data_IF_585213040510
#
_entry.id   IF_585213040510
#
_cell.length_a   1.000
_cell.length_b   1.000
_cell.length_c   1.000
_cell.angle_alpha   90.00
_cell.angle_beta   90.00
_cell.angle_gamma   90.00
#
_symmetry.space_group_name_H-M   'P 1'
#
loop_
_entity.id
_entity.type
_entity.pdbx_description
1 polymer ?
#
# COMPACT_ATOMS: atom_id res chain seq x y z
N UNK A 1 17.15 -6.00 16.19
CA UNK A 1 15.95 -6.27 15.33
C UNK A 1 15.92 -4.80 14.19
N UNK A 2 15.73 -4.86 13.24
CA UNK A 2 15.57 -3.94 12.39
C UNK A 2 14.23 -3.12 12.37
N UNK A 3 14.02 -1.82 12.85
CA UNK A 3 12.92 -0.85 13.05
C UNK A 3 12.99 -0.32 12.11
N UNK A 4 12.94 -0.69 10.64
CA UNK A 4 12.52 0.38 9.71
C UNK A 4 11.79 1.66 9.94
N UNK A 5 11.39 1.71 10.74
CA UNK A 5 10.01 2.51 11.08
C UNK A 5 10.30 3.57 12.08
N UNK A 6 11.38 3.58 12.59
CA UNK A 6 12.16 4.26 13.47
C UNK A 6 13.27 5.26 12.90
N UNK A 7 12.83 5.21 11.72
CA UNK A 7 13.74 6.11 10.37
C UNK A 7 12.88 7.01 9.35
N UNK A 8 11.94 5.95 9.43
CA UNK A 8 10.10 5.89 8.59
C UNK A 8 9.75 7.28 9.51
N UNK A 9 9.43 8.50 9.37
CA UNK A 9 8.51 9.19 9.94
C UNK A 9 7.88 9.58 8.99
N UNK A 10 6.63 9.10 8.92
CA UNK A 10 5.87 9.46 7.61
C UNK A 10 5.44 10.65 7.78
N UNK A 11 6.05 12.04 7.10
CA UNK A 11 5.70 13.26 7.06
C UNK A 11 4.35 13.48 6.31
N UNK A 12 3.13 13.70 6.63
CA UNK A 12 1.78 13.43 5.78
C UNK A 12 0.67 13.38 6.19
N UNK A 13 -0.46 14.06 6.36
CA UNK A 13 -1.37 13.59 7.17
C UNK A 13 -2.74 12.42 6.27
N UNK A 14 -2.46 12.28 4.92
CA UNK A 14 -2.31 11.12 4.14
C UNK A 14 -1.66 10.67 3.59
N UNK A 15 -1.49 8.97 3.99
CA UNK A 15 -0.39 8.19 3.58
C UNK A 15 -1.40 7.12 2.31
N UNK A 16 -0.39 7.06 0.86
CA UNK A 16 -0.93 6.34 0.09
C UNK A 16 0.44 5.38 0.05
N UNK A 17 -0.68 4.02 0.06
CA UNK A 17 0.24 2.59 0.09
C UNK A 17 -0.29 1.86 -1.43
N UNK A 18 0.60 1.48 -2.41
CA UNK A 18 0.42 1.21 -3.61
C UNK A 18 2.26 -0.37 -3.42
N UNK A 19 1.88 -0.84 -4.65
CA UNK A 19 2.70 -1.97 -4.91
C UNK A 19 2.27 -3.37 -4.42
N UNK A 20 3.05 -4.28 -3.85
CA UNK A 20 2.29 -5.36 -3.19
C UNK A 20 3.52 -5.85 -2.51
N UNK A 21 3.40 -7.10 -2.61
CA UNK A 21 3.90 -8.32 -1.18
C UNK A 21 3.33 -7.51 0.47
N UNK A 22 2.00 -7.20 0.48
CA UNK A 22 2.12 -7.15 2.14
C UNK A 22 1.70 -5.67 2.22
N UNK A 23 0.92 -5.22 1.23
CA UNK A 23 -0.02 -3.70 1.79
C UNK A 23 -0.69 -3.66 2.94
N UNK A 24 -1.72 -4.49 2.81
CA UNK A 24 -2.75 -4.74 3.61
C UNK A 24 -2.47 -4.69 5.12
N UNK A 25 -1.35 -5.89 5.25
CA UNK A 25 -0.67 -6.11 6.30
C UNK A 25 -0.03 -4.56 6.85
N UNK A 26 1.18 -3.75 6.20
CA UNK A 26 1.21 -2.48 6.13
C UNK A 26 0.59 -1.47 6.87
N UNK A 27 -1.15 -1.55 6.31
CA UNK A 27 -1.40 -0.39 6.55
C UNK A 27 -1.97 -0.94 8.20
N UNK A 28 -1.99 -1.94 9.10
CA UNK A 28 -2.43 -2.88 10.01
C UNK A 28 -1.61 -2.13 10.76
N UNK A 29 -0.06 -2.48 10.37
CA UNK A 29 0.99 -2.36 11.01
C UNK A 29 0.96 -1.09 11.36
N UNK A 30 1.30 0.04 10.39
CA UNK A 30 1.18 1.86 10.44
C UNK A 30 0.71 2.71 11.34
N UNK A 31 -1.13 1.68 11.28
CA UNK A 31 -2.25 1.96 11.98
C UNK A 31 -2.09 1.66 13.50
N UNK A 32 -1.12 1.20 14.01
CA UNK A 32 -1.14 0.49 15.40
C UNK A 32 0.45 1.36 16.11
N UNK A 33 1.25 2.04 15.01
CA UNK A 33 2.39 2.51 15.38
C UNK A 33 2.33 3.78 14.88
N UNK A 34 1.07 4.34 14.70
CA UNK A 34 1.12 6.18 14.43
C UNK A 34 0.24 6.52 16.11
N UNK A 35 0.86 7.71 16.56
CA UNK A 35 -0.35 8.43 17.15
C UNK A 35 -1.35 9.01 16.66
N UNK A 36 -2.40 9.48 18.09
CA UNK A 36 -4.06 9.68 17.47
C UNK A 36 -4.68 8.93 17.19
N UNK A 37 -5.85 9.18 15.87
CA UNK A 37 -6.63 8.68 15.10
C UNK A 37 -6.27 8.52 14.17
N UNK A 38 -7.02 7.38 13.55
CA UNK A 38 -6.75 6.60 12.35
C UNK A 38 -7.68 6.12 11.39
N UNK A 39 -7.84 6.88 9.97
CA UNK A 39 -8.96 6.31 9.07
C UNK A 39 -8.21 5.35 8.38
N UNK A 40 -8.52 4.44 8.01
CA UNK A 40 -8.17 2.91 7.04
C UNK A 40 -9.01 3.36 5.89
N UNK A 41 -8.88 3.61 4.26
CA UNK A 41 -9.66 3.14 3.57
C UNK A 41 -8.89 3.00 2.22
N UNK A 42 -9.33 3.37 1.02
CA UNK A 42 -8.78 2.72 -0.58
C UNK A 42 -9.31 3.75 -1.45
N UNK A 43 -8.56 4.19 -2.64
CA UNK A 43 -9.08 4.31 -3.49
C UNK A 43 -9.41 3.36 -4.78
N UNK A 44 -9.28 2.49 -4.61
CA UNK A 44 -9.73 1.11 -5.28
C UNK A 44 -10.55 0.16 -4.99
N UNK A 45 -9.77 -0.40 -4.31
CA UNK A 45 -10.96 -1.89 -3.25
C UNK A 45 -9.18 -2.70 -2.18
N UNK A 46 -10.78 -2.73 -1.29
CA UNK A 46 -9.22 -3.75 -0.29
C UNK A 46 -10.29 -4.03 0.60
N UNK A 47 -9.78 -5.55 1.30
CA UNK A 47 -10.76 -6.46 2.10
C UNK A 47 -11.48 -5.46 3.07
N UNK A 48 -12.21 -5.57 4.09
CA UNK A 48 -12.56 -4.80 5.27
C UNK A 48 -11.33 -5.20 6.62
N UNK A 49 -11.05 -4.38 7.16
CA UNK A 49 -10.29 -5.21 8.52
C UNK A 49 -11.30 -5.63 9.33
N UNK A 50 -10.98 -7.40 9.95
CA UNK A 50 -12.44 -7.24 10.77
C UNK A 50 -12.47 -7.15 12.26
N UNK A 51 -11.54 -6.70 12.75
CA UNK A 51 -11.41 -5.56 14.06
C UNK A 51 -11.24 -4.47 14.32
N UNK A 52 -11.31 -4.11 12.89
CA UNK A 52 -11.63 -2.57 12.75
C UNK A 52 -13.23 -1.96 12.34
N UNK A 53 -13.72 -0.71 13.34
CA UNK A 53 -15.00 -0.75 13.02
C UNK A 53 -15.08 -0.15 11.58
N UNK A 54 -16.26 -0.37 10.73
CA UNK A 54 -16.66 -0.20 9.67
C UNK A 54 -17.60 1.16 9.73
N UNK A 55 -17.04 2.28 8.56
CA UNK A 55 -18.15 2.82 7.87
C UNK A 55 -18.82 2.80 6.57
N UNK A 56 -19.15 2.39 6.59
CA UNK A 56 -20.03 2.14 4.80
C UNK A 56 -20.41 3.67 4.64
N UNK A 57 -20.16 3.11 3.30
CA UNK A 57 -20.82 4.49 2.37
C UNK A 57 -21.68 4.42 1.61
N UNK A 58 -21.78 3.33 1.60
CA UNK A 58 -22.85 2.40 -0.07
C UNK A 58 -24.23 3.67 -0.37
N UNK A 59 -25.23 3.94 1.18
CA UNK A 59 -25.93 3.76 1.12
C UNK A 59 -26.34 5.43 1.85
N UNK A 60 -24.90 5.94 2.64
CA UNK A 60 -24.90 7.23 3.15
C UNK A 60 -24.23 8.57 1.92
N UNK A 61 -24.66 9.71 2.54
CA UNK A 61 -24.19 10.82 2.06
C UNK A 61 -23.01 11.57 2.74
N UNK A 62 -22.30 12.52 2.59
CA UNK A 62 -21.23 13.50 3.32
C UNK A 62 -21.75 13.93 4.47
N UNK A 63 -22.82 14.35 4.73
CA UNK A 63 -23.88 14.82 5.78
C UNK A 63 -24.02 13.54 6.75
N UNK A 64 -24.13 12.36 6.73
CA UNK A 64 -24.38 11.47 7.50
C UNK A 64 -22.76 10.69 7.79
N UNK A 65 -22.01 10.90 6.51
CA UNK A 65 -20.70 10.00 6.87
C UNK A 65 -19.57 10.79 8.16
N UNK A 66 -20.01 12.02 7.63
CA UNK A 66 -18.98 12.86 8.77
C UNK A 66 -18.91 12.95 10.11
N UNK A 67 -20.52 13.08 10.88
CA UNK A 67 -20.93 12.58 12.26
C UNK A 67 -20.18 11.03 12.56
N UNK A 68 -20.26 10.12 11.10
CA UNK A 68 -20.39 8.60 11.80
C UNK A 68 -18.77 8.66 11.73
N UNK A 69 -17.86 8.98 11.29
CA UNK A 69 -16.70 9.32 11.11
C UNK A 69 -16.36 9.60 13.21
N UNK A 70 -16.41 10.82 13.16
CA UNK A 70 -16.29 11.72 14.24
C UNK A 70 -17.09 10.60 15.45
N UNK A 71 -18.06 10.51 15.21
CA UNK A 71 -18.82 9.31 16.48
C UNK A 71 -17.99 8.10 17.04
N UNK A 72 -17.15 7.40 15.61
CA UNK A 72 -16.22 6.47 15.51
C UNK A 72 -14.94 6.52 16.31
N UNK A 73 -14.38 7.02 15.72
CA UNK A 73 -13.27 7.90 16.03
C UNK A 73 -13.15 8.35 17.44
N UNK A 74 -14.33 8.81 18.28
CA UNK A 74 -14.52 9.02 19.63
C UNK A 74 -14.43 7.66 20.47
N UNK A 75 -14.78 6.73 19.64
CA UNK A 75 -14.99 5.10 20.24
C UNK A 75 -13.48 4.22 20.46
N UNK A 76 -13.11 4.64 19.05
CA UNK A 76 -12.11 3.65 18.69
C UNK A 76 -10.76 4.71 18.08
N UNK A 77 -9.57 4.35 18.58
CA UNK A 77 -8.17 5.33 17.49
C UNK A 77 -7.97 4.62 15.94
N UNK A 78 -8.59 3.63 15.52
CA UNK A 78 -9.15 3.63 14.29
C UNK A 78 -9.86 2.77 13.79
N UNK A 79 -10.50 3.73 12.48
CA UNK A 79 -11.71 3.09 11.71
C UNK A 79 -11.64 2.67 10.35
N UNK A 80 -12.20 2.00 9.69
CA UNK A 80 -12.47 1.62 8.59
C UNK A 80 -13.76 2.77 7.83
N UNK A 81 -13.25 3.11 6.37
CA UNK A 81 -13.87 3.71 5.60
C UNK A 81 -14.05 3.19 4.34
N UNK A 82 -15.07 3.24 3.57
CA UNK A 82 -15.09 2.58 2.11
C UNK A 82 -16.98 2.04 1.60
N UNK A 83 -16.79 1.82 0.37
CA UNK A 83 -18.17 1.66 0.07
C UNK A 83 -18.09 0.23 -0.22
N UNK A 84 -18.90 -0.66 0.80
CA UNK A 84 -19.13 -1.99 0.61
C UNK A 84 -19.77 -2.58 -0.77
N UNK A 85 -19.00 -3.56 -0.95
CA UNK A 85 -19.64 -3.99 -2.20
C UNK A 85 -20.05 -5.66 -2.49
N UNK A 86 -21.25 -5.80 -2.90
CA UNK A 86 -21.70 -7.92 -3.11
C UNK A 86 -20.19 -8.59 -3.25
N UNK A 87 -19.17 -8.30 -3.71
CA UNK A 87 -17.87 -9.22 -3.12
C UNK A 87 -17.46 -9.23 -1.99
N UNK A 88 -17.87 -8.22 -1.31
CA UNK A 88 -17.33 -8.44 0.68
C UNK A 88 -16.06 -7.29 0.24
N UNK A 89 -16.02 -6.66 -0.53
CA UNK A 89 -15.07 -5.94 -0.59
C UNK A 89 -15.40 -4.84 -0.19
N UNK A 90 -14.50 -3.64 -0.11
CA UNK A 90 -14.98 -1.63 0.24
C UNK A 90 -14.39 -1.36 -1.09
N UNK A 91 -14.97 -0.50 -1.74
CA UNK A 91 -14.58 0.18 -2.60
C UNK A 91 -14.17 1.97 -2.40
N UNK A 92 -13.36 2.14 -3.59
CA UNK A 92 -13.45 3.60 -3.13
C UNK A 92 -14.65 4.53 -2.43
N UNK A 93 -14.36 5.26 -1.36
CA UNK A 93 -15.61 6.39 -1.03
C UNK A 93 -15.64 7.33 -1.98
N UNK A 94 -15.32 7.57 -2.41
CA UNK A 94 -14.93 9.27 -3.32
C UNK A 94 -16.59 9.92 -4.24
N UNK A 95 -17.10 8.80 -4.16
CA UNK A 95 -18.84 8.97 -4.77
C UNK A 95 -19.41 9.69 -3.62
N UNK A 96 -19.05 9.24 -2.35
CA UNK A 96 -19.68 10.31 -1.56
C UNK A 96 -19.52 11.14 -0.49
N UNK A 97 -17.94 10.77 -0.40
CA UNK A 97 -16.72 11.58 0.41
C UNK A 97 -15.47 12.25 -0.43
N UNK A 98 -15.06 13.42 -0.03
CA UNK A 98 -13.74 13.19 -0.95
C UNK A 98 -12.73 12.87 0.22
N UNK A 99 -11.72 12.64 -0.31
CA UNK A 99 -10.41 12.68 0.81
C UNK A 99 -9.99 13.63 1.26
N UNK A 100 -10.01 15.37 0.90
CA UNK A 100 -9.79 16.26 1.35
C UNK A 100 -10.91 16.56 2.66
N UNK A 101 -12.17 15.73 2.30
CA UNK A 101 -13.40 16.16 3.33
C UNK A 101 -13.12 15.61 4.71
N UNK A 102 -12.45 14.28 4.78
CA UNK A 102 -11.91 13.59 5.49
C UNK A 102 -10.12 14.33 6.28
N UNK A 103 -9.67 15.14 5.56
CA UNK A 103 -8.34 15.51 6.17
C UNK A 103 -8.51 15.91 7.42
N UNK A 104 -9.66 16.72 8.03
CA UNK A 104 -10.08 17.42 9.08
C UNK A 104 -10.51 16.59 10.47
N UNK A 105 -10.75 15.04 10.09
CA UNK A 105 -11.61 14.57 10.70
C UNK A 105 -10.76 13.20 11.32
N UNK A 106 -9.26 13.28 11.12
CA UNK A 106 -8.17 12.46 11.47
C UNK A 106 -7.13 13.04 11.71
N UNK A 107 -5.92 12.56 12.99
CA UNK A 107 -4.50 12.78 12.41
C UNK A 107 -3.94 12.13 11.28
N UNK A 108 -4.49 11.03 10.85
CA UNK A 108 -3.76 10.01 9.68
C UNK A 108 -5.11 9.62 8.81
N UNK A 109 -4.91 9.25 7.47
CA UNK A 109 -5.78 8.62 6.77
C UNK A 109 -4.37 7.65 5.63
N UNK A 110 -4.74 6.70 5.64
CA UNK A 110 -3.76 5.49 5.08
C UNK A 110 -4.54 5.01 4.32
N UNK A 111 -4.76 5.21 2.64
CA UNK A 111 -5.12 4.59 1.48
C UNK A 111 -4.48 3.93 1.08
N UNK A 112 -5.15 2.52 0.85
CA UNK A 112 -4.58 1.66 -0.28
C UNK A 112 -4.76 2.13 -2.14
N UNK A 113 -4.12 2.20 -2.80
CA UNK A 113 -4.13 2.98 -3.44
C UNK A 113 -3.93 2.16 -4.83
N UNK A 114 -3.90 0.69 -4.86
CA UNK A 114 -3.64 0.48 -6.33
C UNK A 114 -4.56 -1.46 -5.54
N UNK A 115 -4.53 -2.55 -6.83
CA UNK A 115 -4.62 -4.16 -5.79
C UNK A 115 -3.47 -4.50 -6.38
N UNK A 116 -3.31 -5.60 -6.35
CA UNK A 116 -1.89 -6.76 -6.92
C UNK A 116 -2.57 -7.92 -6.95
N UNK A 117 -3.64 -8.54 -6.89
CA UNK A 117 -4.53 -9.64 -6.89
C UNK A 117 -3.67 -10.91 -6.16
N UNK A 118 -2.75 -10.55 -4.96
CA UNK A 118 -1.74 -11.33 -4.12
C UNK A 118 -0.65 -11.68 -4.62
N UNK A 119 -0.20 -11.42 -5.64
CA UNK A 119 1.42 -11.11 -6.23
C UNK A 119 2.20 -10.57 -5.44
N UNK A 120 3.58 -10.72 -5.09
CA UNK A 120 4.70 -10.23 -4.55
C UNK A 120 4.92 -9.18 -5.40
N UNK A 121 4.89 -9.24 -6.56
CA UNK A 121 5.74 -8.14 -7.37
C UNK A 121 4.54 -7.66 -8.13
N UNK A 122 4.39 -6.33 -9.07
CA UNK A 122 3.72 -5.72 -9.83
C UNK A 122 4.48 -4.53 -10.41
N UNK A 123 3.82 -4.53 -11.62
CA UNK A 123 4.25 -3.45 -12.42
C UNK A 123 2.78 -2.59 -13.11
N UNK A 124 2.24 -1.30 -12.78
CA UNK A 124 1.48 -0.39 -12.96
C UNK A 124 1.24 -0.02 -14.46
N UNK A 125 -0.14 0.02 -14.70
CA UNK A 125 -0.76 0.07 -16.08
C UNK A 125 -0.82 2.09 -16.00
N UNK A 126 -1.01 2.71 -16.92
CA UNK A 126 -1.68 4.17 -16.49
C UNK A 126 -2.25 4.64 -16.14
N UNK A 127 -3.51 3.53 -15.86
CA UNK A 127 -4.67 4.24 -14.92
C UNK A 127 -4.58 3.98 -13.13
N UNK A 128 -3.21 3.28 -13.67
CA UNK A 128 -2.73 2.74 -11.41
C UNK A 128 -1.41 3.36 -11.22
N UNK A 129 -1.32 3.59 -9.81
CA UNK A 129 -2.12 3.78 -8.71
C UNK A 129 -2.43 4.89 -9.02
N UNK A 130 -4.14 5.15 -8.24
CA UNK A 130 -4.92 5.49 -8.28
C UNK A 130 -4.79 6.73 -6.66
N UNK A 131 -3.74 7.19 -6.70
CA UNK A 131 -3.40 8.25 -5.45
C UNK A 131 -3.86 9.66 -5.61
N UNK A 132 -4.46 9.92 -4.06
CA UNK A 132 -5.08 10.85 -3.88
C UNK A 132 -4.42 12.21 -4.24
N UNK A 133 -4.63 12.99 -4.83
CA UNK A 133 -4.18 14.58 -5.42
C UNK A 133 -3.66 14.63 -3.68
N UNK A 134 -4.11 14.98 -2.62
CA UNK A 134 -4.19 15.34 -1.36
C UNK A 134 -3.10 14.49 0.02
N UNK A 135 -2.26 13.43 -0.96
CA UNK A 135 -1.18 12.31 -0.52
C UNK A 135 -0.09 13.37 -0.19
N UNK A 136 0.35 13.56 0.89
CA UNK A 136 1.51 13.92 1.44
C UNK A 136 2.72 12.67 1.46
N UNK A 137 2.41 11.58 1.39
CA UNK A 137 3.60 10.66 1.00
C UNK A 137 3.05 9.60 0.24
N UNK A 138 3.91 8.55 -0.36
CA UNK A 138 3.45 7.59 -1.24
C UNK A 138 4.45 6.90 -0.85
N UNK A 139 4.25 5.77 -0.33
CA UNK A 139 4.78 4.32 0.07
C UNK A 139 4.46 3.21 -1.01
N UNK A 140 5.66 2.41 -1.61
CA UNK A 140 5.03 1.47 -2.59
C UNK A 140 6.33 0.41 -1.32
N UNK A 141 5.32 -0.83 -1.73
CA UNK A 141 5.48 -2.41 -0.87
C UNK A 141 6.24 -3.06 -2.46
N UNK A 142 7.14 -4.23 -2.18
CA UNK A 142 7.75 -4.73 -2.95
C UNK A 142 8.28 -6.35 -2.18
N UNK A 143 7.23 -7.08 -2.82
CA UNK A 143 7.25 -8.88 -1.84
C UNK A 143 8.90 -8.75 -2.42
N UNK A 144 9.49 -9.69 -1.10
CA UNK A 144 10.70 -10.26 -1.99
C UNK A 144 10.21 -12.07 -2.11
N UNK A 145 9.45 -12.36 -1.62
CA UNK A 145 9.08 -13.94 -1.81
C UNK A 145 8.63 -13.74 -3.38
N UNK A 146 8.74 -13.24 -4.67
CA UNK A 146 9.29 -12.65 -5.54
C UNK A 146 10.19 -13.38 -6.37
N UNK A 147 11.46 -12.56 -5.67
CA UNK A 147 12.70 -13.13 -6.15
C UNK A 147 13.60 -14.24 -6.69
N UNK A 148 13.88 -14.34 -7.66
CA UNK A 148 14.39 -15.74 -8.11
C UNK A 148 13.28 -16.45 -9.20
N UNK A 149 11.84 -16.02 -9.53
CA UNK A 149 10.62 -16.92 -9.71
C UNK A 149 10.01 -16.48 -11.24
N UNK A 150 10.02 -16.97 -11.94
CA UNK A 150 9.15 -16.87 -13.13
C UNK A 150 8.33 -15.06 -12.98
N UNK A 151 8.79 -14.22 -14.18
CA UNK A 151 8.08 -12.68 -14.01
C UNK A 151 6.21 -13.61 -14.36
N UNK A 152 5.90 -14.74 -14.71
CA UNK A 152 4.43 -14.99 -14.75
C UNK A 152 3.75 -14.87 -13.74
N UNK A 153 4.94 -16.06 -13.06
CA UNK A 153 4.21 -16.68 -11.80
C UNK A 153 3.97 -15.43 -10.49
N UNK A 154 4.78 -14.54 -10.26
CA UNK A 154 5.05 -13.87 -9.04
C UNK A 154 5.22 -12.11 -9.60
N UNK A 155 4.49 -11.53 -10.79
CA UNK A 155 3.76 -10.70 -10.68
C UNK A 155 2.50 -9.91 -11.33
N UNK A 156 1.83 -9.05 -11.05
CA UNK A 156 0.50 -8.64 -11.37
C UNK A 156 1.10 -7.80 -12.53
N UNK A 157 0.69 -8.18 -13.82
CA UNK A 157 0.75 -7.56 -14.85
C UNK A 157 1.78 -7.74 -15.58
N UNK A 158 2.62 -9.21 -15.49
CA UNK A 158 4.06 -9.52 -16.20
C UNK A 158 4.53 -9.04 -17.24
N UNK A 159 3.38 -9.19 -18.46
CA UNK A 159 3.90 -8.19 -19.57
C UNK A 159 4.48 -7.09 -19.45
N UNK A 160 3.84 -6.35 -18.85
CA UNK A 160 4.30 -4.93 -18.44
C UNK A 160 5.60 -4.73 -18.12
N UNK A 161 5.60 -5.41 -16.71
CA UNK A 161 6.85 -5.62 -15.79
C UNK A 161 7.93 -6.13 -16.37
N UNK A 162 8.04 -7.11 -17.61
CA UNK A 162 8.72 -7.47 -18.32
C UNK A 162 9.52 -6.85 -19.69
N UNK A 163 8.35 -6.19 -19.87
CA UNK A 163 8.43 -4.91 -21.20
C UNK A 163 9.66 -3.56 -20.23
N UNK A 164 9.21 -3.25 -19.26
CA UNK A 164 9.51 -2.41 -18.53
C UNK A 164 11.23 -2.83 -17.88
N UNK A 165 11.37 -3.98 -17.75
CA UNK A 165 12.55 -4.69 -16.90
C UNK A 165 13.80 -5.12 -18.50
N UNK A 166 13.41 -4.92 -19.24
CA UNK A 166 13.98 -5.63 -20.49
C UNK A 166 13.86 -7.20 -20.67
N UNK A 167 13.45 -7.84 -20.22
CA UNK A 167 13.26 -9.10 -20.26
C UNK A 167 11.73 -9.89 -21.16
N UNK A 168 12.03 -11.48 -20.41
CA UNK A 168 10.55 -12.02 -20.89
C UNK A 168 9.75 -12.70 -19.77
N UNK A 169 8.40 -12.69 -19.61
CA UNK A 169 7.63 -13.31 -18.51
C UNK A 169 8.24 -14.42 -18.38
N UNK A 170 8.43 -15.60 -18.72
CA UNK A 170 9.69 -16.46 -18.34
C UNK A 170 10.73 -16.65 -17.70
N UNK A 171 11.62 -14.97 -18.03
CA UNK A 171 12.46 -15.00 -17.29
C UNK A 171 12.36 -15.14 -15.66
N UNK A 172 13.48 -15.37 -14.64
CA UNK A 172 13.69 -15.12 -13.70
C UNK A 172 13.61 -14.24 -13.06
N UNK A 173 13.13 -13.16 -12.29
CA UNK A 173 13.14 -12.04 -11.56
C UNK A 173 14.14 -11.94 -10.89
N UNK A 174 15.45 -10.90 -11.22
CA UNK A 174 16.18 -10.61 -10.29
C UNK A 174 16.05 -9.54 -9.95
N UNK A 175 17.20 -8.70 -9.14
CA UNK A 175 16.95 -7.39 -8.10
C UNK A 175 16.84 -6.26 -9.30
N UNK A 176 18.03 -6.06 -10.04
CA UNK A 176 18.53 -5.44 -11.30
C UNK A 176 16.79 -4.78 -12.04
N UNK A 177 16.20 -6.63 -12.09
CA UNK A 177 14.90 -6.20 -13.29
C UNK A 177 13.92 -5.56 -12.53
N UNK A 178 13.97 -5.67 -10.51
CA UNK A 178 12.97 -5.06 -10.45
C UNK A 178 13.31 -3.77 -10.18
N UNK A 179 14.24 -3.51 -9.70
CA UNK A 179 15.40 -1.89 -9.36
C UNK A 179 14.74 -1.09 -10.99
N UNK A 180 14.54 -1.52 -11.94
CA UNK A 180 14.67 -1.22 -13.56
C UNK A 180 13.55 -0.79 -13.65
N UNK A 181 12.32 -1.42 -12.73
CA UNK A 181 10.52 -1.32 -13.02
C UNK A 181 10.26 -0.49 -12.18
N UNK A 182 10.95 -0.43 -11.02
CA UNK A 182 10.62 0.81 -10.12
C UNK A 182 11.46 2.01 -10.27
N UNK A 183 12.40 1.89 -10.83
CA UNK A 183 12.98 3.26 -11.15
C UNK A 183 12.41 3.98 -12.36
N UNK A 184 11.94 3.21 -13.77
CA UNK A 184 11.14 3.88 -14.97
C UNK A 184 9.82 4.03 -14.29
N UNK A 185 8.75 3.83 -13.21
CA UNK A 185 7.89 3.89 -12.88
C UNK A 185 7.82 5.24 -12.15
N UNK A 186 8.81 5.05 -11.07
CA UNK A 186 9.32 6.43 -10.10
C UNK A 186 7.78 7.14 -9.60
N UNK A 187 6.90 6.19 -9.50
CA UNK A 187 5.63 6.55 -8.62
C UNK A 187 5.58 6.52 -6.72
N UNK A 188 6.31 6.41 -6.55
CA UNK A 188 6.49 6.83 -4.60
C UNK A 188 7.83 7.34 -4.38
N UNK A 189 7.04 8.04 -3.36
CA UNK A 189 8.36 8.73 -2.29
C UNK A 189 9.43 7.83 -1.64
N UNK A 190 9.05 7.27 -1.27
CA UNK A 190 9.85 5.81 -0.97
C UNK A 190 9.45 4.29 -0.96
N UNK A 191 10.44 3.59 -0.62
CA UNK A 191 9.92 2.10 -1.09
C UNK A 191 10.48 1.08 0.26
N UNK A 192 9.59 -0.16 0.20
CA UNK A 192 10.00 -1.13 1.74
C UNK A 192 9.54 -2.49 0.90
N UNK A 193 11.02 -3.04 0.79
CA UNK A 193 11.23 -4.56 0.77
C UNK A 193 10.67 -5.19 1.34
N UNK A 194 9.17 -5.64 1.38
CA UNK A 194 9.25 -6.43 2.24
C UNK A 194 9.15 -8.35 2.26
N UNK A 195 8.81 -9.14 3.15
CA UNK A 195 8.84 -10.69 3.20
C UNK A 195 10.31 -10.40 3.13
N UNK A 196 11.03 -10.12 4.09
CA UNK A 196 12.56 -10.39 3.77
C UNK A 196 13.07 -11.67 4.58
N UNK A 197 12.14 -12.19 5.52
CA UNK A 197 11.87 -13.46 5.88
C UNK A 197 12.22 -14.67 5.25
N UNK A 198 12.00 -14.48 3.97
CA UNK A 198 11.73 -15.45 3.08
C UNK A 198 13.26 -16.02 2.10
N UNK A 199 13.58 -15.28 2.64
CA UNK A 199 14.75 -14.93 1.62
C UNK A 199 16.36 -15.93 1.82
N UNK A 200 16.61 -17.30 1.92
CA UNK A 200 17.44 -17.70 1.78
C UNK A 200 19.28 -16.78 2.13
N UNK A 201 18.82 -15.51 2.23
CA UNK A 201 20.10 -14.70 1.50
C UNK A 201 19.49 -12.99 1.95
N UNK A 202 19.47 -12.51 3.36
CA UNK A 202 18.77 -11.26 3.30
C UNK A 202 19.87 -10.05 2.30
N UNK A 203 20.96 -9.85 1.98
CA UNK A 203 21.93 -9.14 1.20
C UNK A 203 21.19 -9.48 0.23
N UNK A 204 20.21 -10.10 -0.51
CA UNK A 204 19.45 -9.60 -1.81
C UNK A 204 18.21 -8.62 -1.56
N UNK A 205 17.88 -8.34 -0.51
CA UNK A 205 17.04 -7.41 -0.67
C UNK A 205 17.57 -5.59 -0.44
N UNK A 206 18.81 -5.88 0.45
CA UNK A 206 19.65 -4.43 0.52
C UNK A 206 20.36 -4.33 -0.36
N UNK A 207 20.32 -5.24 -1.82
CA UNK A 207 21.15 -4.98 -3.23
C UNK A 207 19.93 -4.49 -4.00
N UNK A 208 18.86 -4.64 -3.65
CA UNK A 208 17.51 -4.08 -4.30
C UNK A 208 17.23 -2.68 -3.46
N UNK A 209 17.39 -2.70 -2.13
CA UNK A 209 17.36 -1.37 -1.75
C UNK A 209 18.68 -0.40 -2.25
N UNK A 210 19.93 -0.82 -2.51
CA UNK A 210 20.44 0.23 -3.06
C UNK A 210 20.84 0.37 -4.69
N UNK A 211 20.04 0.01 -5.49
CA UNK A 211 19.84 0.07 -6.67
C UNK A 211 18.13 1.11 -7.17
N UNK A 212 17.54 0.90 -6.25
CA UNK A 212 16.33 1.79 -6.10
C UNK A 212 17.03 3.41 -6.44
N UNK A 213 16.43 4.48 -7.05
CA UNK A 213 16.56 5.67 -6.66
C UNK A 213 16.09 6.48 -5.72
N UNK A 214 15.47 6.35 -5.11
CA UNK A 214 14.65 6.95 -3.63
C UNK A 214 14.90 6.09 -2.57
N UNK A 215 14.61 6.62 -1.71
CA UNK A 215 14.81 5.57 -0.48
C UNK A 215 14.71 4.46 -0.16
N UNK A 216 15.06 3.62 0.24
CA UNK A 216 14.40 2.15 0.15
C UNK A 216 14.75 1.46 1.18
N UNK A 217 13.80 0.60 2.13
CA UNK A 217 13.85 0.05 3.24
C UNK A 217 13.78 -1.22 3.30
N UNK A 218 14.83 -2.96 3.77
CA UNK A 218 14.23 -3.95 3.75
C UNK A 218 13.67 -4.30 5.11
N UNK A 219 12.34 -4.77 4.98
CA UNK A 219 11.48 -5.20 6.45
C UNK A 219 11.14 -6.71 5.98
N UNK A 220 10.46 -7.11 7.41
CA UNK A 220 9.47 -7.72 7.23
C UNK A 220 8.43 -8.18 8.19
N UNK A 221 7.23 -7.62 8.22
CA UNK A 221 5.56 -7.07 8.61
C UNK A 221 5.81 -8.81 9.22
N UNK A 222 5.58 -9.97 8.95
CA UNK A 222 5.42 -11.08 9.40
C UNK A 222 5.95 -11.30 10.53
N UNK A 223 6.82 -10.46 10.95
CA UNK A 223 7.41 -10.35 12.33
C UNK A 223 7.35 -9.35 12.93
N UNK A 224 6.90 -8.33 13.09
CA UNK A 224 6.29 -6.84 13.71
C UNK A 224 4.83 -7.71 14.49
#
# INVERSE_FOLDING_TARGET
>A
MYRPFEEFNPSGKLISVIGSGGKTTFLRYLSACLHGTVILTTSTHIWPFPDVPLIDTASADREQILPAVRSALARSRVVCLGKSEPSGKLADPSSAISFEDLLPEADHILVEADGAAGRPLKAHRSWEPVVPACSGLTVCLVGASGFGRPVSEVCHCPELFASLAGITPDALVSEEHIAAVLNREALADCYLVNQTDVLPDPERARLLCSLISRDAYPCSLARL
#
